data_IF_596037722762
#
_entry.id   IF_596037722762
#
_cell.length_a   1.000
_cell.length_b   1.000
_cell.length_c   1.000
_cell.angle_alpha   90.00
_cell.angle_beta   90.00
_cell.angle_gamma   90.00
#
_symmetry.space_group_name_H-M   'P 1'
#
loop_
_entity.id
_entity.type
_entity.pdbx_description
1 polymer ?
#
# COMPACT_ATOMS: atom_id res chain seq x y z
N UNK A 1 -19.59 4.75 8.64
CA UNK A 1 -18.85 3.77 9.71
C UNK A 1 -18.29 3.51 8.85
N UNK A 2 -16.67 4.18 9.54
CA UNK A 2 -15.04 3.78 9.33
C UNK A 2 -15.07 2.47 8.97
N UNK A 3 -14.98 1.81 10.21
CA UNK A 3 -14.79 -0.41 10.61
C UNK A 3 -15.46 -0.38 9.05
N UNK A 4 -16.90 -0.57 8.86
CA UNK A 4 -17.70 -0.74 7.91
C UNK A 4 -17.21 -0.70 6.31
N UNK A 5 -16.35 0.59 5.95
CA UNK A 5 -15.99 1.35 4.44
C UNK A 5 -14.30 0.14 4.42
N UNK A 6 -13.93 0.14 5.58
CA UNK A 6 -12.82 -1.02 5.77
C UNK A 6 -12.93 -2.69 5.35
N UNK A 7 -13.96 -2.31 6.06
CA UNK A 7 -14.53 -4.32 5.71
C UNK A 7 -14.88 -4.52 3.74
N UNK A 8 -15.43 -3.56 3.74
CA UNK A 8 -15.91 -2.94 2.12
C UNK A 8 -14.35 -3.01 0.98
N UNK A 9 -13.57 -2.69 1.79
CA UNK A 9 -12.31 -2.80 0.68
C UNK A 9 -12.30 -4.00 0.22
N UNK A 10 -11.66 -4.51 -1.20
CA UNK A 10 -11.47 -5.45 -1.81
C UNK A 10 -9.91 -5.61 -1.06
N UNK A 11 -9.32 -5.81 0.22
CA UNK A 11 -8.67 -5.93 1.16
C UNK A 11 -8.57 -7.42 1.69
N UNK A 12 -7.71 -8.23 1.03
CA UNK A 12 -7.22 -9.41 1.31
C UNK A 12 -5.99 -9.26 2.75
N UNK A 13 -5.56 -10.67 3.00
CA UNK A 13 -4.40 -10.65 3.59
C UNK A 13 -3.24 -10.73 2.45
N UNK A 14 -3.46 -11.43 1.33
CA UNK A 14 -2.26 -11.54 0.28
C UNK A 14 -2.24 -9.84 0.06
N UNK A 15 -3.33 -9.64 0.16
CA UNK A 15 -3.06 -8.08 -0.72
C UNK A 15 -2.00 -6.90 0.71
N UNK A 16 -2.62 -7.14 1.66
CA UNK A 16 -1.77 -6.47 2.50
C UNK A 16 -0.45 -6.69 2.45
N UNK A 17 -0.17 -8.86 2.19
CA UNK A 17 1.16 -9.19 2.42
C UNK A 17 2.03 -8.27 1.42
N UNK A 18 1.56 -7.93 0.21
CA UNK A 18 1.93 -7.39 -1.25
C UNK A 18 2.80 -6.17 -0.61
N UNK A 19 1.32 -5.45 -0.04
CA UNK A 19 2.22 -4.46 0.04
C UNK A 19 3.50 -3.93 0.89
N UNK A 20 3.94 -5.50 1.89
CA UNK A 20 5.35 -4.97 2.04
C UNK A 20 6.12 -5.86 1.41
N UNK A 21 6.14 -6.17 0.41
CA UNK A 21 7.27 -7.20 -0.42
C UNK A 21 7.04 -6.70 -2.18
N UNK A 22 5.99 -6.51 -2.37
CA UNK A 22 6.26 -5.77 -3.77
C UNK A 22 6.98 -4.09 -3.92
N UNK A 23 8.04 -4.66 -5.15
CA UNK A 23 8.59 -3.30 -5.26
C UNK A 23 8.80 -2.24 -6.41
N UNK A 24 8.41 -1.09 -5.88
CA UNK A 24 8.32 -0.16 -6.52
C UNK A 24 9.15 -0.86 -8.41
N UNK A 25 8.28 -0.67 -9.20
CA UNK A 25 9.44 -0.87 -10.47
C UNK A 25 9.95 0.20 -10.98
N UNK A 26 9.59 1.43 -10.82
CA UNK A 26 10.42 3.13 -11.69
C UNK A 26 9.76 3.91 -10.73
N UNK A 27 10.46 4.93 -11.52
CA UNK A 27 10.13 6.66 -10.44
C UNK A 27 11.21 6.34 -9.62
N UNK A 28 10.75 8.09 -8.89
CA UNK A 28 12.08 7.98 -7.72
C UNK A 28 11.87 7.58 -7.01
N UNK A 29 10.98 6.32 -6.05
CA UNK A 29 11.22 5.17 -5.27
C UNK A 29 11.49 3.97 -6.15
N UNK A 30 11.94 3.81 -7.02
CA UNK A 30 12.24 2.68 -7.24
C UNK A 30 12.44 1.77 -7.09
N UNK A 31 12.82 0.58 -6.19
CA UNK A 31 13.42 -0.13 -5.30
C UNK A 31 12.68 -0.11 -3.74
N UNK A 32 12.06 0.61 -3.54
CA UNK A 32 11.00 0.91 -2.30
C UNK A 32 10.15 -0.28 -2.28
N UNK A 33 9.24 -1.21 -1.20
CA UNK A 33 8.20 -1.77 -0.87
C UNK A 33 7.50 -0.58 -0.89
N UNK A 34 5.81 -0.92 -1.48
CA UNK A 34 4.81 0.09 -1.50
C UNK A 34 4.53 0.56 -0.06
N UNK A 35 4.89 -0.34 0.48
CA UNK A 35 4.53 0.16 2.26
C UNK A 35 5.52 0.98 2.26
N UNK A 36 6.52 1.45 2.25
CA UNK A 36 7.63 2.17 2.56
C UNK A 36 7.25 3.84 1.50
N UNK A 37 6.62 3.91 0.94
CA UNK A 37 6.44 4.93 -0.13
C UNK A 37 5.96 6.46 0.82
N UNK A 38 5.98 7.33 0.04
CA UNK A 38 5.93 8.35 1.54
C UNK A 38 4.29 8.96 0.57
N UNK A 39 3.78 9.97 2.18
CA UNK A 39 2.62 9.91 1.98
C UNK A 39 2.13 10.84 0.24
N UNK A 40 2.82 12.20 0.70
CA UNK A 40 2.93 12.85 -0.75
C UNK A 40 2.88 11.98 -1.60
N UNK A 41 3.79 11.05 -2.03
CA UNK A 41 4.16 10.26 -3.50
C UNK A 41 2.49 9.66 -3.98
N UNK A 42 2.09 9.04 -2.48
CA UNK A 42 0.68 8.27 -2.67
C UNK A 42 -0.26 9.42 -3.37
N UNK A 43 -0.24 10.56 -2.38
CA UNK A 43 -0.91 11.51 -2.50
C UNK A 43 -1.12 11.94 -4.44
N UNK A 44 -0.16 12.11 -4.14
CA UNK A 44 0.40 12.69 -6.02
C UNK A 44 -0.32 11.41 -7.00
N UNK A 45 -0.47 10.15 -6.80
CA UNK A 45 -1.16 9.38 -7.96
C UNK A 45 -2.52 9.60 -7.07
N UNK A 46 -2.90 9.72 -6.18
CA UNK A 46 -4.59 9.90 -6.48
C UNK A 46 -4.94 11.05 -7.04
N UNK A 47 -4.19 12.29 -6.90
CA UNK A 47 -4.25 13.24 -7.91
C UNK A 47 -4.38 12.88 -9.16
N UNK A 48 -3.44 12.34 -9.64
CA UNK A 48 -2.87 12.60 -10.85
C UNK A 48 -3.77 11.10 -11.20
N UNK A 49 -3.75 10.21 -10.86
CA UNK A 49 -4.08 8.96 -11.26
C UNK A 49 -3.43 7.71 -11.18
N UNK A 50 -4.49 6.88 -10.79
CA UNK A 50 -3.48 5.36 -10.12
C UNK A 50 -3.25 4.56 -11.69
N UNK A 51 -2.13 4.14 -11.83
CA UNK A 51 -1.58 2.68 -13.02
C UNK A 51 -3.02 2.08 -12.61
N UNK A 52 -3.08 1.86 -14.21
CA UNK A 52 -4.45 0.47 -14.25
C UNK A 52 -4.00 -1.10 -14.31
N UNK A 53 -3.38 -1.03 -13.24
CA UNK A 53 -2.76 -2.78 -13.20
C UNK A 53 -2.60 -3.03 -11.69
N UNK A 54 -2.00 -4.20 -11.63
CA UNK A 54 -1.75 -4.47 -10.06
C UNK A 54 -0.89 -3.29 -9.24
N UNK A 55 0.05 -2.50 -9.93
CA UNK A 55 0.74 -2.10 -8.78
C UNK A 55 0.17 -1.08 -9.03
N UNK A 56 -1.28 -0.14 -9.73
CA UNK A 56 -2.12 0.99 -9.23
C UNK A 56 -2.89 0.28 -8.44
N UNK A 57 -3.16 -0.67 -8.56
CA UNK A 57 -4.28 -0.90 -6.89
C UNK A 57 -3.39 -1.56 -5.57
N UNK A 58 -1.95 -1.59 -5.16
CA UNK A 58 -1.35 -1.67 -4.43
C UNK A 58 -1.10 0.21 -3.92
N UNK A 59 -1.02 0.78 -4.95
CA UNK A 59 -0.76 2.02 -4.67
C UNK A 59 -1.72 2.60 -3.97
N UNK A 60 -3.54 2.70 -4.70
CA UNK A 60 -4.12 2.97 -4.24
C UNK A 60 -4.60 2.11 -2.64
N UNK A 61 -4.56 1.09 -2.77
CA UNK A 61 -4.61 0.46 -1.09
C UNK A 61 -4.02 1.13 -0.12
N UNK A 62 -2.20 1.43 -0.70
CA UNK A 62 -1.75 2.12 0.10
C UNK A 62 -2.07 3.41 0.85
N UNK A 63 -2.66 4.36 -0.10
CA UNK A 63 -2.93 5.12 -0.10
C UNK A 63 -3.98 5.60 1.17
N UNK A 64 -5.17 4.61 0.90
CA UNK A 64 -5.96 4.61 1.85
C UNK A 64 -5.47 4.21 2.99
N UNK A 65 -4.66 2.78 3.35
CA UNK A 65 -4.08 2.84 4.54
C UNK A 65 -3.12 3.57 5.10
N UNK A 66 -2.87 4.66 4.51
CA UNK A 66 -2.31 5.77 5.06
C UNK A 66 -2.94 6.64 5.66
N UNK A 67 -3.81 7.32 4.82
CA UNK A 67 -4.93 7.77 5.10
C UNK A 67 -5.80 8.24 6.09
N UNK A 68 -6.15 6.69 6.17
CA UNK A 68 -6.56 6.35 7.50
C UNK A 68 -6.36 5.79 8.63
N UNK A 69 -4.57 6.21 8.57
CA UNK A 69 -3.70 5.73 9.55
C UNK A 69 -3.27 4.63 10.25
N UNK A 70 -3.69 3.55 8.81
CA UNK A 70 -3.35 2.06 9.12
C UNK A 70 -1.79 1.48 8.93
N UNK A 71 -1.14 2.32 8.74
CA UNK A 71 -0.01 1.98 8.46
C UNK A 71 0.35 1.02 9.92
N UNK A 72 0.63 1.08 10.63
CA UNK A 72 0.85 0.09 11.88
C UNK A 72 0.43 -1.19 11.52
N UNK A 73 -1.00 -1.59 10.57
CA UNK A 73 -0.95 -2.69 10.63
C UNK A 73 -0.64 -3.78 10.00
N UNK A 74 0.76 -2.99 9.48
CA UNK A 74 1.77 -3.64 8.12
C UNK A 74 2.90 -3.93 8.93
N UNK A 75 3.45 -3.52 10.12
CA UNK A 75 4.14 -3.94 10.88
C UNK A 75 4.64 -5.58 11.16
N UNK A 76 3.48 -6.41 11.80
CA UNK A 76 3.37 -7.80 11.75
C UNK A 76 4.09 -8.40 10.73
N UNK A 77 3.39 -8.03 9.16
CA UNK A 77 3.90 -8.59 8.10
C UNK A 77 4.97 -8.08 7.54
N UNK A 78 5.84 -7.01 8.11
CA UNK A 78 7.06 -6.65 7.67
C UNK A 78 7.90 -7.62 8.37
N UNK A 79 7.72 -7.88 9.45
CA UNK A 79 8.38 -8.85 10.39
C UNK A 79 8.51 -9.93 10.54
N UNK A 80 7.28 -10.53 9.47
CA UNK A 80 7.37 -12.11 8.96
C UNK A 80 8.61 -11.63 8.08
N UNK A 81 7.99 -10.80 6.74
CA UNK A 81 8.81 -11.18 5.41
C UNK A 81 10.30 -10.70 5.71
N UNK A 82 10.87 -10.22 7.06
CA UNK A 82 12.10 -10.26 7.15
C UNK A 82 12.90 -11.14 7.68
N UNK A 83 12.34 -11.94 8.13
CA UNK A 83 12.46 -13.44 8.71
C UNK A 83 12.88 -14.17 7.24
N UNK A 84 13.71 -15.22 8.10
CA UNK A 84 14.99 -15.64 6.96
C UNK A 84 15.49 -16.92 7.48
#
# INVERSE_FOLDING_TARGET
MPLRSLLNLPMKSEDLQKLVTFVMPYGKYKGRVIADLPGHYLNWFAREGFPNNELGQLLALMQEMDHNGLKPLLDPLRKTTKKH
#
